data_IF_507976047552
#
_entry.id   IF_507976047552
#
_cell.length_a   1.000
_cell.length_b   1.000
_cell.length_c   1.000
_cell.angle_alpha   90.00
_cell.angle_beta   90.00
_cell.angle_gamma   90.00
#
_symmetry.space_group_name_H-M   'P 1'
#
loop_
_entity.id
_entity.type
_entity.pdbx_description
1 polymer ?
#
# COMPACT_ATOMS: atom_id res chain seq x y z
N UNK A 1 -1.43 -17.24 -4.38
CA UNK A 1 -1.68 -15.47 -4.76
C UNK A 1 -0.95 -15.44 -6.53
N UNK A 2 -1.71 -14.42 -7.21
CA UNK A 2 -1.23 -13.20 -7.85
C UNK A 2 -1.02 -11.86 -7.17
N UNK A 3 0.02 -11.35 -6.94
CA UNK A 3 0.59 -9.87 -6.34
C UNK A 3 1.24 -8.74 -7.34
N UNK A 4 0.50 -7.57 -7.48
CA UNK A 4 1.73 -6.97 -8.06
C UNK A 4 2.87 -6.89 -7.42
N UNK A 5 4.33 -6.66 -8.31
CA UNK A 5 5.59 -6.26 -7.76
C UNK A 5 5.39 -4.91 -7.12
N UNK A 6 5.22 -4.26 -7.29
CA UNK A 6 4.76 -2.73 -6.64
C UNK A 6 4.10 -3.00 -5.61
N UNK A 7 4.53 -3.59 -4.47
CA UNK A 7 4.24 -3.29 -3.30
C UNK A 7 5.51 -3.04 -2.34
N UNK A 8 4.94 -2.71 -1.04
CA UNK A 8 5.67 -2.58 0.25
C UNK A 8 6.93 -3.77 0.19
N UNK A 9 7.52 -3.48 0.85
CA UNK A 9 8.92 -4.57 0.76
C UNK A 9 8.73 -5.47 1.73
N UNK A 10 8.74 -5.43 3.06
CA UNK A 10 7.96 -6.01 4.06
C UNK A 10 6.79 -7.61 3.54
N UNK A 11 5.97 -7.00 2.46
CA UNK A 11 4.95 -7.67 1.95
C UNK A 11 5.56 -8.27 0.82
N UNK A 12 6.33 -8.12 -0.10
CA UNK A 12 6.94 -8.68 -1.11
C UNK A 12 8.14 -10.00 0.05
N UNK A 13 8.41 -9.49 1.06
CA UNK A 13 9.26 -10.53 1.61
C UNK A 13 8.45 -11.65 2.15
N UNK A 14 7.27 -10.99 2.71
CA UNK A 14 6.14 -12.09 3.31
C UNK A 14 6.08 -13.19 1.91
N UNK A 15 5.61 -12.40 1.01
CA UNK A 15 4.92 -13.21 -0.42
C UNK A 15 6.16 -14.25 -1.11
N UNK A 16 7.60 -13.73 -0.95
CA UNK A 16 8.18 -14.31 -1.71
C UNK A 16 9.28 -15.14 -1.02
N UNK A 17 9.14 -15.27 0.16
CA UNK A 17 10.24 -15.83 0.80
C UNK A 17 8.95 -16.79 2.22
N UNK A 18 8.38 -15.74 3.08
CA UNK A 18 7.59 -16.97 4.20
C UNK A 18 6.45 -17.48 3.50
N UNK A 19 5.68 -17.32 2.85
CA UNK A 19 4.22 -17.74 2.60
C UNK A 19 4.95 -19.20 2.04
N UNK A 20 5.59 -19.31 1.10
CA UNK A 20 6.32 -20.51 0.01
C UNK A 20 6.37 -21.92 1.25
N UNK A 21 6.96 -21.25 2.20
CA UNK A 21 6.82 -22.01 3.68
C UNK A 21 5.94 -22.58 4.44
N UNK A 22 5.12 -22.10 4.65
CA UNK A 22 3.63 -22.15 4.77
C UNK A 22 2.53 -23.41 3.54
N UNK A 23 3.28 -23.50 2.48
CA UNK A 23 2.46 -23.85 0.95
C UNK A 23 1.64 -23.10 0.36
N UNK A 24 2.02 -21.51 0.62
CA UNK A 24 1.25 -21.08 -0.18
C UNK A 24 2.08 -20.11 -1.45
N UNK A 25 1.56 -20.37 -2.28
CA UNK A 25 2.60 -19.81 -3.80
C UNK A 25 2.43 -18.38 -3.88
N UNK A 26 3.43 -17.99 -4.58
CA UNK A 26 2.89 -16.57 -5.07
C UNK A 26 3.77 -16.07 -6.22
N UNK A 27 2.69 -15.65 -7.25
CA UNK A 27 3.39 -15.34 -8.53
C UNK A 27 2.79 -13.71 -8.72
N UNK A 28 4.14 -13.10 -9.10
CA UNK A 28 4.58 -11.75 -9.00
C UNK A 28 4.06 -10.89 -10.56
N UNK A 29 3.64 -9.96 -10.62
CA UNK A 29 2.99 -9.55 -11.87
C UNK A 29 3.64 -8.04 -12.03
N UNK A 30 4.54 -7.99 -12.92
CA UNK A 30 6.02 -6.88 -13.04
C UNK A 30 4.55 -5.59 -13.56
N UNK A 31 4.34 -5.74 -14.40
CA UNK A 31 3.25 -4.63 -14.66
C UNK A 31 1.99 -4.70 -14.29
N UNK A 32 1.60 -3.99 -13.38
CA UNK A 32 0.37 -3.70 -12.83
C UNK A 32 -0.58 -3.08 -13.42
N UNK A 33 -0.25 -2.77 -14.87
CA UNK A 33 -1.06 -1.41 -15.35
C UNK A 33 -1.64 -2.23 -16.38
N UNK A 34 -0.75 -4.08 -16.61
CA UNK A 34 -1.05 -5.00 -17.90
C UNK A 34 -2.03 -6.11 -17.43
N UNK A 35 -3.50 -5.98 -18.24
CA UNK A 35 -4.37 -6.57 -17.89
C UNK A 35 -4.27 -8.16 -17.83
N UNK A 36 -2.69 -8.28 -19.56
CA UNK A 36 -3.18 -9.58 -19.89
C UNK A 36 -1.62 -9.96 -19.00
N UNK A 37 -0.84 -9.50 -18.07
CA UNK A 37 -0.01 -10.25 -17.39
C UNK A 37 -0.39 -10.75 -16.33
N UNK A 38 -1.42 -9.95 -15.63
CA UNK A 38 -2.24 -10.42 -14.61
C UNK A 38 -3.39 -11.66 -15.06
N UNK A 39 -3.67 -11.73 -16.66
CA UNK A 39 -4.62 -12.81 -16.59
C UNK A 39 -3.52 -14.26 -16.92
N UNK A 40 -2.61 -13.94 -17.69
CA UNK A 40 -1.53 -14.35 -17.67
C UNK A 40 -0.36 -15.24 -16.32
N UNK A 41 -0.81 -14.74 -15.44
CA UNK A 41 -0.35 -15.00 -13.93
C UNK A 41 -1.02 -16.12 -13.42
N UNK A 42 -2.28 -16.23 -13.70
CA UNK A 42 -3.17 -17.12 -12.87
C UNK A 42 -2.84 -18.61 -13.30
N UNK A 43 -3.13 -19.04 -12.18
CA UNK A 43 -2.77 -20.86 -11.66
C UNK A 43 -4.45 -21.41 -11.69
N UNK A 44 -4.23 -22.70 -11.63
CA UNK A 44 -5.70 -23.26 -11.77
C UNK A 44 -6.00 -23.56 -9.89
N UNK A 45 -5.00 -23.30 -8.95
CA UNK A 45 -5.13 -23.42 -7.62
C UNK A 45 -4.78 -21.77 -7.27
N UNK A 46 -5.15 -20.58 -7.92
CA UNK A 46 -5.28 -19.43 -7.73
C UNK A 46 -6.00 -19.00 -6.55
N UNK A 47 -6.24 -18.33 -5.31
CA UNK A 47 -7.11 -17.89 -4.70
C UNK A 47 -7.21 -16.80 -4.68
N UNK A 48 -6.01 -15.31 -4.67
CA UNK A 48 -7.02 -14.50 -4.82
C UNK A 48 -6.07 -13.81 -5.49
N UNK A 49 -6.41 -12.04 -5.68
CA UNK A 49 -5.30 -10.84 -6.46
C UNK A 49 -4.98 -10.17 -4.96
N UNK A 50 -3.91 -9.89 -4.88
CA UNK A 50 -2.93 -9.23 -3.92
C UNK A 50 -2.61 -7.13 -4.92
N UNK A 51 -2.62 -6.27 -4.68
CA UNK A 51 -2.21 -5.30 -4.92
C UNK A 51 -2.13 -4.22 -3.93
N UNK A 52 -1.24 -2.76 -3.94
CA UNK A 52 -1.67 -1.76 -3.27
C UNK A 52 -2.14 -0.40 -4.19
N UNK A 53 -3.09 -0.02 -3.51
CA UNK A 53 -4.09 1.37 -4.49
C UNK A 53 -2.71 2.27 -4.84
N UNK A 54 -1.88 2.85 -3.85
CA UNK A 54 -0.57 3.52 -4.26
C UNK A 54 0.70 2.25 -3.72
N UNK A 55 1.62 2.59 -5.00
CA UNK A 55 2.65 1.50 -5.11
C UNK A 55 3.99 2.24 -4.04
N UNK A 56 4.88 1.12 -3.69
CA UNK A 56 5.83 1.63 -2.64
C UNK A 56 6.99 0.93 -3.31
N UNK A 57 8.31 1.22 -3.81
CA UNK A 57 8.31 2.80 -3.59
C UNK A 57 8.16 3.70 -5.28
N UNK A 58 7.56 3.23 -5.52
CA UNK A 58 7.53 3.16 -7.14
C UNK A 58 6.07 4.28 -7.00
N UNK A 59 5.15 4.88 -5.99
CA UNK A 59 4.53 5.86 -6.04
C UNK A 59 3.29 5.24 -7.09
N UNK A 60 3.31 4.31 -7.85
CA UNK A 60 2.08 4.35 -8.94
C UNK A 60 0.88 3.95 -8.70
N UNK A 61 -0.10 4.44 -9.30
CA UNK A 61 -1.64 3.86 -8.87
C UNK A 61 -1.94 2.79 -9.61
N UNK A 62 -2.53 2.18 -9.07
CA UNK A 62 -3.25 0.78 -9.56
C UNK A 62 -4.48 1.27 -10.38
N UNK A 63 -5.23 1.19 -11.50
CA UNK A 63 -6.82 1.03 -12.04
C UNK A 63 -6.80 0.00 -10.96
N UNK A 64 -7.70 -0.12 -10.28
CA UNK A 64 -8.59 -0.58 -9.28
C UNK A 64 -9.35 -1.61 -10.03
N UNK A 65 -10.41 -1.16 -11.05
CA UNK A 65 -11.15 -1.66 -11.97
C UNK A 65 -10.70 -2.63 -12.83
N UNK A 66 -10.09 -2.18 -13.36
CA UNK A 66 -8.99 -2.89 -14.20
C UNK A 66 -8.32 -4.49 -14.04
N UNK A 67 -7.97 -4.43 -12.84
CA UNK A 67 -7.43 -5.67 -11.93
C UNK A 67 -8.66 -6.36 -11.18
N UNK A 68 -9.46 -5.81 -10.71
CA UNK A 68 -10.53 -6.34 -10.37
C UNK A 68 -11.51 -7.22 -11.46
N UNK A 69 -11.76 -6.73 -12.59
CA UNK A 69 -12.46 -7.65 -13.78
C UNK A 69 -11.44 -8.63 -14.01
N UNK A 70 -10.41 -8.69 -14.13
CA UNK A 70 -9.60 -10.01 -14.18
C UNK A 70 -9.58 -10.83 -13.00
N UNK A 71 -9.47 -10.47 -12.04
CA UNK A 71 -9.69 -11.22 -10.61
C UNK A 71 -10.67 -11.79 -10.87
N UNK A 72 -11.97 -11.33 -11.22
CA UNK A 72 -13.60 -11.94 -11.25
C UNK A 72 -13.58 -12.44 -12.18
N UNK A 73 -13.51 -12.25 -13.57
CA UNK A 73 -13.34 -13.43 -14.72
C UNK A 73 -12.66 -14.25 -14.37
N UNK A 74 -11.67 -14.67 -13.53
CA UNK A 74 -11.14 -16.08 -12.80
C UNK A 74 -11.71 -16.12 -11.75
N UNK A 75 -12.53 -15.74 -10.96
CA UNK A 75 -13.67 -16.00 -9.90
C UNK A 75 -12.84 -16.07 -8.69
N UNK A 76 -11.88 -15.47 -8.40
CA UNK A 76 -11.29 -14.98 -7.86
C UNK A 76 -11.03 -13.45 -6.93
N UNK A 77 -11.24 -13.06 -5.60
CA UNK A 77 -11.18 -11.51 -5.00
C UNK A 77 -10.33 -10.85 -5.32
N UNK A 78 -10.44 -9.71 -5.38
CA UNK A 78 -8.95 -8.53 -5.59
C UNK A 78 -8.76 -7.74 -4.24
N UNK A 79 -7.72 -8.58 -3.24
CA UNK A 79 -7.29 -7.63 -2.42
C UNK A 79 -6.58 -6.12 -2.37
N UNK A 80 -7.64 -5.25 -2.10
CA UNK A 80 -6.30 -3.85 -2.19
C UNK A 80 -5.48 -3.49 -0.71
N UNK A 81 -4.49 -3.39 -0.70
CA UNK A 81 -3.35 -2.67 0.32
C UNK A 81 -3.92 -1.17 0.24
N UNK A 82 -4.39 -0.61 0.84
CA UNK A 82 -5.04 1.37 1.01
C UNK A 82 -4.63 2.05 2.34
N UNK A 83 -2.91 1.61 2.30
CA UNK A 83 -2.35 2.09 3.74
C UNK A 83 -2.22 3.58 2.91
N UNK A 84 -1.64 3.84 2.06
CA UNK A 84 -1.14 5.08 1.59
C UNK A 84 -2.04 6.08 1.26
N UNK A 85 -3.45 5.58 0.41
CA UNK A 85 -4.48 6.43 0.32
C UNK A 85 -5.55 6.88 1.55
N UNK A 86 -5.72 5.40 1.87
CA UNK A 86 -6.77 5.71 3.02
C UNK A 86 -7.90 5.43 2.78
N UNK A 87 -9.11 5.36 3.21
CA UNK A 87 -10.35 5.22 2.84
C UNK A 87 -10.72 6.78 2.39
N UNK A 88 -10.13 8.37 3.04
CA UNK A 88 -10.50 9.43 2.50
C UNK A 88 -10.00 9.36 1.20
N UNK A 89 -8.95 9.06 0.57
CA UNK A 89 -8.54 9.67 -1.00
C UNK A 89 -9.40 8.63 -2.05
N UNK A 90 -9.00 7.19 -1.24
CA UNK A 90 -9.41 6.60 -2.08
C UNK A 90 -9.79 5.26 -1.47
N UNK A 91 -11.19 4.70 -2.54
CA UNK A 91 -12.18 3.76 -1.70
C UNK A 91 -12.25 2.82 -2.78
N UNK A 92 -11.52 1.65 -2.79
CA UNK A 92 -11.43 0.78 -3.33
C UNK A 92 -12.62 -0.26 -3.92
N UNK A 93 -13.67 -0.59 -3.18
CA UNK A 93 -14.98 -0.95 -3.13
C UNK A 93 -15.81 -0.32 -4.07
N UNK A 94 -15.61 0.88 -4.36
CA UNK A 94 -16.28 1.33 -5.62
C UNK A 94 -15.91 1.56 -6.83
N UNK A 95 -14.55 0.92 -6.89
CA UNK A 95 -13.72 0.59 -7.84
C UNK A 95 -13.63 -1.20 -8.38
N UNK A 96 -14.27 -1.95 -7.25
CA UNK A 96 -14.37 -3.26 -7.26
C UNK A 96 -13.69 -4.52 -6.44
N UNK A 97 -12.75 -3.81 -5.50
CA UNK A 97 -12.05 -4.41 -5.00
C UNK A 97 -12.83 -5.25 -3.75
N UNK A 98 -12.69 -6.54 -3.64
CA UNK A 98 -13.71 -7.36 -2.57
C UNK A 98 -12.87 -7.04 -0.98
N UNK A 99 -12.08 -7.13 -1.02
CA UNK A 99 -11.60 -6.96 0.46
C UNK A 99 -10.53 -5.74 0.54
N UNK A 100 -10.36 -5.23 1.53
CA UNK A 100 -9.14 -3.83 1.74
C UNK A 100 -8.52 -4.25 3.08
N UNK A 101 -7.01 -4.02 2.77
CA UNK A 101 -6.55 -3.87 4.19
C UNK A 101 -6.05 -2.68 4.30
N UNK A 102 -5.27 -2.55 5.56
CA UNK A 102 -4.64 -1.22 6.06
C UNK A 102 -3.42 -1.74 7.14
N UNK A 103 -2.00 -1.01 6.64
CA UNK A 103 -1.58 -0.83 8.08
C UNK A 103 -2.18 0.54 8.35
N UNK A 104 -2.71 -0.18 9.60
CA UNK A 104 -3.11 1.18 10.66
C UNK A 104 -1.87 1.65 11.33
N UNK A 105 -1.03 1.23 11.66
CA UNK A 105 -0.16 1.98 11.90
C UNK A 105 0.85 3.07 11.42
N UNK A 106 0.47 3.33 9.94
CA UNK A 106 0.27 4.83 9.48
C UNK A 106 -0.61 6.10 9.23
N UNK A 107 -0.93 6.19 7.95
CA UNK A 107 -1.61 7.15 7.85
C UNK A 107 -3.01 6.74 9.08
N UNK A 108 -3.84 6.37 8.70
CA UNK A 108 -4.91 5.64 9.89
C UNK A 108 -4.52 6.50 11.79
N UNK A 109 -3.52 5.73 12.05
CA UNK A 109 -2.76 5.73 13.42
C UNK A 109 -2.32 7.52 13.77
N UNK A 110 -1.29 7.67 12.31
CA UNK A 110 -0.80 9.29 11.98
C UNK A 110 -0.06 9.15 12.90
N UNK A 111 0.63 9.05 13.72
CA UNK A 111 1.50 9.69 14.89
C UNK A 111 2.86 8.78 15.45
N UNK A 112 3.03 7.54 14.64
CA UNK A 112 3.94 6.57 14.99
C UNK A 112 4.11 6.07 16.28
N UNK A 113 3.21 5.87 16.86
CA UNK A 113 3.10 5.44 18.53
C UNK A 113 2.40 4.36 18.26
N UNK A 114 1.57 3.81 17.57
CA UNK A 114 1.24 2.18 17.26
C UNK A 114 1.42 1.66 15.92
N UNK A 115 1.13 0.26 16.08
CA UNK A 115 1.57 -0.97 15.56
C UNK A 115 -0.09 -1.35 15.50
N UNK A 116 -0.84 -1.58 14.13
CA UNK A 116 -1.86 -2.08 13.79
C UNK A 116 -2.55 -2.53 12.75
N UNK A 117 -3.33 -3.46 12.40
CA UNK A 117 -3.88 -3.49 10.99
C UNK A 117 -5.08 -3.96 11.13
N UNK A 118 -5.88 -3.10 10.09
CA UNK A 118 -7.32 -3.81 9.52
C UNK A 118 -7.82 -3.98 8.10
N UNK A 119 -8.44 -5.48 8.17
CA UNK A 119 -9.08 -6.23 7.08
C UNK A 119 -10.84 -5.38 6.80
N UNK A 120 -11.24 -5.05 5.80
CA UNK A 120 -12.43 -5.24 5.85
C UNK A 120 -12.93 -5.75 5.02
N UNK A 121 -14.02 -6.67 4.88
CA UNK A 121 -14.30 -7.01 3.86
C UNK A 121 -15.67 -6.43 2.78
N UNK A 122 -15.75 -6.39 2.13
CA UNK A 122 -16.78 -5.85 1.06
C UNK A 122 -18.02 -5.84 1.00
N UNK A 123 -18.03 -7.47 1.09
CA UNK A 123 -19.18 -8.64 1.40
C UNK A 123 -19.97 -8.83 0.17
N UNK A 124 -19.11 -8.95 -0.93
CA UNK A 124 -19.73 -8.57 -2.41
C UNK A 124 -19.42 -9.88 -3.00
N UNK A 125 -17.98 -10.58 -2.71
CA UNK A 125 -17.42 -11.45 -3.45
C UNK A 125 -18.27 -12.84 -3.10
N UNK A 126 -19.31 -13.51 -3.99
CA UNK A 126 -20.03 -14.49 -4.04
C UNK A 126 -19.13 -16.31 -3.87
N UNK A 127 -18.56 -16.40 -2.63
CA UNK A 127 -18.12 -17.35 -2.43
C UNK A 127 -18.56 -18.80 -2.20
N UNK A 128 -19.91 -18.67 -2.14
CA UNK A 128 -20.78 -19.61 -2.50
C UNK A 128 -21.08 -19.91 -4.17
N UNK A 129 -20.45 -19.38 -4.81
CA UNK A 129 -20.66 -19.70 -6.20
C UNK A 129 -19.04 -20.40 -6.51
N UNK A 130 -18.07 -20.09 -5.85
CA UNK A 130 -16.76 -20.79 -5.85
C UNK A 130 -16.35 -21.94 -5.32
N UNK A 131 -17.51 -22.79 -4.74
CA UNK A 131 -17.06 -24.25 -3.84
C UNK A 131 -15.84 -24.74 -3.97
N UNK A 132 -15.55 -25.03 -5.30
CA UNK A 132 -13.99 -26.14 -5.30
C UNK A 132 -12.77 -25.04 -5.37
N UNK A 133 -13.28 -23.66 -5.44
CA UNK A 133 -12.19 -22.90 -5.15
C UNK A 133 -11.66 -22.56 -3.95
N UNK A 134 -13.22 -22.25 -2.85
CA UNK A 134 -12.71 -22.09 -1.37
C UNK A 134 -13.62 -22.78 -0.49
N UNK A 135 -13.43 -24.02 -0.09
CA UNK A 135 -13.78 -25.43 0.53
C UNK A 135 -13.55 -24.70 1.76
N UNK A 136 -13.15 -24.20 2.36
CA UNK A 136 -13.42 -23.64 3.76
C UNK A 136 -13.79 -22.64 4.53
N UNK A 137 -14.77 -22.20 3.45
CA UNK A 137 -15.99 -21.24 3.66
C UNK A 137 -16.99 -21.83 3.40
N UNK A 138 -16.93 -22.83 2.12
CA UNK A 138 -18.48 -23.30 2.05
C UNK A 138 -18.52 -24.56 2.13
N UNK A 139 -17.69 -25.89 2.81
CA UNK A 139 -17.70 -27.26 3.40
C UNK A 139 -18.02 -26.72 4.44
N UNK A 140 -18.51 -27.90 4.78
CA UNK A 140 -18.89 -28.27 6.75
C UNK A 140 -17.85 -28.45 7.77
N UNK A 141 -17.40 -27.27 8.78
CA UNK A 141 -16.08 -27.10 9.24
C UNK A 141 -16.60 -28.10 10.71
N UNK A 142 -15.59 -29.35 11.04
CA UNK A 142 -15.67 -29.80 12.32
C UNK A 142 -15.32 -28.75 13.42
N UNK A 143 -15.00 -28.32 13.29
CA UNK A 143 -14.90 -27.25 14.41
C UNK A 143 -15.54 -26.19 15.04
N UNK A 144 -16.64 -26.21 13.74
CA UNK A 144 -18.17 -25.41 14.30
C UNK A 144 -19.06 -26.93 13.61
N UNK A 145 -19.26 -27.51 14.30
CA UNK A 145 -20.04 -28.27 14.59
C UNK A 145 -20.82 -28.67 12.94
N UNK A 146 -19.54 -29.19 12.11
CA UNK A 146 -20.33 -29.20 10.99
C UNK A 146 -20.76 -28.04 9.90
N UNK A 147 -21.07 -26.77 10.61
CA UNK A 147 -21.80 -25.81 10.08
C UNK A 147 -20.75 -25.06 9.14
N UNK A 148 -20.93 -25.08 7.14
CA UNK A 148 -20.48 -24.33 6.41
C UNK A 148 -20.90 -22.55 6.92
N UNK A 149 -19.39 -21.91 6.36
CA UNK A 149 -19.65 -20.46 7.05
C UNK A 149 -20.94 -19.47 5.74
N UNK A 150 -20.27 -19.93 4.40
CA UNK A 150 -21.50 -19.08 3.77
C UNK A 150 -22.90 -19.89 3.65
N UNK A 151 -22.91 -21.12 4.71
CA UNK A 151 -24.41 -21.78 4.42
C UNK A 151 -25.23 -20.82 5.92
N UNK A 152 -24.37 -20.50 6.73
CA UNK A 152 -24.98 -20.22 7.91
C UNK A 152 -25.02 -18.43 8.08
N UNK A 153 -23.95 -18.02 7.37
CA UNK A 153 -23.84 -16.73 7.45
C UNK A 153 -23.90 -15.97 6.47
N UNK A 154 -24.31 -16.55 4.62
CA UNK A 154 -24.36 -16.00 3.38
C UNK A 154 -22.99 -15.74 3.55
N UNK A 155 -22.55 -15.16 2.21
CA UNK A 155 -21.44 -14.79 1.26
C UNK A 155 -20.96 -13.59 2.11
N UNK A 156 -21.87 -12.17 2.35
CA UNK A 156 -21.91 -11.32 2.74
C UNK A 156 -20.60 -10.87 4.35
N UNK A 157 -20.69 -12.03 5.24
CA UNK A 157 -19.62 -12.18 5.84
C UNK A 157 -19.26 -13.40 6.63
N UNK A 158 -19.48 -14.37 5.55
CA UNK A 158 -18.26 -15.57 5.94
C UNK A 158 -17.02 -15.12 6.05
N UNK A 159 -16.32 -14.71 5.29
CA UNK A 159 -15.11 -14.63 5.28
C UNK A 159 -14.52 -13.71 6.37
N UNK A 160 -15.54 -12.59 6.76
CA UNK A 160 -14.50 -11.55 7.99
C UNK A 160 -15.09 -12.25 9.16
N UNK A 161 -16.27 -13.33 9.57
CA UNK A 161 -16.28 -14.26 10.61
C UNK A 161 -15.64 -15.72 10.71
N UNK A 162 -14.95 -16.11 9.67
CA UNK A 162 -14.19 -17.09 9.95
C UNK A 162 -12.68 -16.54 9.89
N UNK A 163 -12.57 -15.24 9.62
CA UNK A 163 -11.12 -14.54 9.82
C UNK A 163 -10.90 -14.40 11.57
N UNK A 164 -12.09 -13.87 12.24
CA UNK A 164 -12.21 -13.97 13.57
C UNK A 164 -12.24 -15.27 14.45
N UNK A 165 -12.94 -15.82 14.02
CA UNK A 165 -13.33 -17.12 14.64
C UNK A 165 -12.14 -18.07 14.85
N UNK A 166 -11.23 -18.00 13.78
CA UNK A 166 -9.88 -18.80 13.62
C UNK A 166 -9.03 -18.35 14.02
N UNK A 167 -8.64 -17.51 12.86
CA UNK A 167 -7.29 -16.99 12.39
C UNK A 167 -6.89 -16.03 13.69
N UNK A 168 -7.95 -14.88 14.08
CA UNK A 168 -7.59 -13.98 15.30
C UNK A 168 -7.46 -14.64 16.48
N UNK A 169 -8.45 -15.65 16.63
CA UNK A 169 -8.81 -16.34 17.88
C UNK A 169 -7.46 -16.97 17.95
N UNK A 170 -7.05 -18.10 17.04
CA UNK A 170 -6.30 -19.32 17.11
C UNK A 170 -4.62 -19.07 17.42
N UNK A 171 -4.36 -17.47 16.15
CA UNK A 171 -2.97 -17.23 16.41
C UNK A 171 -3.07 -16.37 17.55
N UNK A 172 -4.12 -15.74 18.15
CA UNK A 172 -4.00 -14.55 19.21
C UNK A 172 -3.29 -13.16 18.66
N UNK A 173 -3.60 -12.69 16.96
CA UNK A 173 -2.94 -11.86 16.41
C UNK A 173 -4.27 -10.77 16.71
N UNK A 174 -4.96 -10.27 18.08
CA UNK A 174 -6.08 -9.75 18.84
C UNK A 174 -4.54 -8.13 18.85
N UNK A 175 -5.88 -6.98 18.19
CA UNK A 175 -4.86 -5.92 18.62
C UNK A 175 -5.53 -5.41 20.15
N UNK A 176 -4.63 -4.95 21.05
CA UNK A 176 -4.86 -4.29 21.97
C UNK A 176 -6.17 -3.18 22.72
N UNK A 177 -7.06 -3.20 23.68
CA UNK A 177 -7.74 -2.13 23.98
C UNK A 177 -7.12 -1.03 23.33
N UNK A 178 -5.77 -0.31 24.36
CA UNK A 178 -4.80 1.00 24.11
C UNK A 178 -4.93 1.31 22.70
N UNK A 179 -4.06 0.37 22.13
CA UNK A 179 -3.89 0.33 20.45
C UNK A 179 -4.79 0.68 19.76
N UNK A 180 -5.92 0.07 19.88
CA UNK A 180 -7.44 0.29 19.25
C UNK A 180 -7.87 1.64 19.66
N UNK A 181 -7.80 2.12 20.59
CA UNK A 181 -8.03 3.02 20.88
C UNK A 181 -7.27 4.66 20.44
N UNK A 182 -6.20 4.49 20.22
CA UNK A 182 -5.03 5.20 19.56
C UNK A 182 -5.02 4.94 18.03
N UNK A 183 -5.53 3.92 17.51
CA UNK A 183 -6.23 3.97 16.01
C UNK A 183 -7.61 4.85 16.09
N UNK A 184 -8.11 4.71 16.89
CA UNK A 184 -9.77 5.36 16.68
C UNK A 184 -9.02 7.11 16.83
N UNK A 185 -8.51 7.28 17.95
CA UNK A 185 -8.06 9.19 17.73
C UNK A 185 -7.75 9.53 16.78
N UNK A 186 -6.93 8.53 15.95
CA UNK A 186 -6.20 8.72 14.60
C UNK A 186 -7.19 9.47 14.34
N UNK A 187 -8.35 8.00 13.36
CA UNK A 187 -9.00 7.84 12.39
C UNK A 187 -10.32 9.46 12.63
N UNK A 188 -10.33 9.88 13.87
CA UNK A 188 -11.00 11.14 13.96
C UNK A 188 -10.81 12.34 13.70
N UNK A 189 -8.96 12.29 13.33
CA UNK A 189 -8.99 13.28 12.57
C UNK A 189 -7.75 13.47 11.45
N UNK A 190 -8.51 11.92 10.76
CA UNK A 190 -7.81 11.78 9.43
C UNK A 190 -7.95 12.11 7.94
N UNK A 191 -9.25 12.91 8.09
CA UNK A 191 -9.95 13.58 6.96
C UNK A 191 -8.62 14.89 7.08
N UNK A 192 -8.76 15.78 7.99
CA UNK A 192 -8.32 17.10 8.07
C UNK A 192 -6.45 16.84 8.21
N UNK A 193 -5.79 15.59 8.34
CA UNK A 193 -4.53 15.72 8.09
C UNK A 193 -4.26 15.07 6.98
N UNK A 194 -4.93 14.15 6.40
CA UNK A 194 -4.68 13.66 4.55
C UNK A 194 -5.10 14.86 3.31
N UNK A 195 -6.25 15.93 4.24
CA UNK A 195 -6.18 17.21 3.66
C UNK A 195 -4.45 18.02 3.50
N UNK A 196 -4.01 18.16 4.65
CA UNK A 196 -2.80 19.00 4.57
C UNK A 196 -1.70 18.24 3.98
N UNK A 197 -1.51 16.86 4.51
CA UNK A 197 -0.41 16.35 4.04
C UNK A 197 -0.78 16.02 2.51
N UNK A 198 -1.91 15.64 1.88
CA UNK A 198 -1.92 15.64 0.30
C UNK A 198 -1.53 17.10 -0.19
N UNK A 199 -2.02 18.00 -0.04
CA UNK A 199 -2.00 19.75 -0.22
C UNK A 199 -0.08 19.71 -0.13
N UNK A 200 0.46 19.39 0.92
CA UNK A 200 1.48 19.55 1.02
C UNK A 200 2.58 18.82 0.07
N UNK A 201 2.43 17.85 -0.22
CA UNK A 201 2.63 16.90 -1.40
C UNK A 201 2.86 17.46 -2.16
N UNK A 202 1.22 18.14 -3.10
CA UNK A 202 0.87 18.79 -4.07
C UNK A 202 2.09 19.55 -4.82
N UNK A 203 2.33 20.49 -3.28
CA UNK A 203 2.83 21.63 -3.37
C UNK A 203 4.45 21.17 -3.74
N UNK A 204 4.96 20.51 -2.91
CA UNK A 204 6.35 19.98 -3.02
C UNK A 204 7.34 19.41 -4.58
N UNK A 205 5.90 18.66 -4.52
CA UNK A 205 6.22 17.64 -5.75
C UNK A 205 6.32 18.69 -7.16
N UNK A 206 5.56 20.28 -6.72
CA UNK A 206 5.26 21.19 -8.42
C UNK A 206 6.69 22.03 -7.83
N UNK A 207 6.83 21.96 -7.03
CA UNK A 207 8.37 22.96 -6.59
C UNK A 207 9.30 21.88 -6.67
N UNK A 208 9.58 20.27 -6.60
CA UNK A 208 10.86 19.84 -7.24
C UNK A 208 11.09 19.53 -8.39
N UNK A 209 9.52 19.57 -9.15
CA UNK A 209 9.95 19.32 -10.67
C UNK A 209 10.41 20.03 -11.07
N UNK A 210 10.58 21.15 -10.82
CA UNK A 210 11.13 22.70 -11.12
C UNK A 210 12.47 23.12 -10.61
N UNK A 211 13.42 22.24 -9.84
CA UNK A 211 14.26 22.38 -8.67
C UNK A 211 15.22 22.27 -9.61
N UNK A 212 16.40 22.90 -9.73
CA UNK A 212 17.78 22.78 -10.92
C UNK A 212 18.60 21.32 -10.64
N UNK A 213 18.69 20.57 -9.44
CA UNK A 213 19.42 19.53 -8.96
C UNK A 213 18.50 18.16 -9.14
N UNK A 214 17.07 18.61 -9.35
CA UNK A 214 16.14 17.60 -9.45
C UNK A 214 16.32 16.77 -11.21
N UNK A 215 16.64 16.10 -11.25
CA UNK A 215 16.30 15.02 -12.49
C UNK A 215 14.76 14.54 -12.82
N UNK A 216 14.04 14.11 -11.86
CA UNK A 216 12.69 13.83 -11.84
C UNK A 216 12.11 13.50 -10.85
N UNK A 217 10.84 14.06 -10.54
CA UNK A 217 10.16 13.53 -9.58
C UNK A 217 8.65 12.45 -9.70
N UNK A 218 8.70 11.48 -8.70
CA UNK A 218 7.32 10.39 -8.96
C UNK A 218 6.65 10.79 -8.03
N UNK A 219 5.52 11.43 -8.73
CA UNK A 219 4.23 11.99 -7.73
C UNK A 219 2.73 11.57 -8.66
N UNK A 220 2.01 10.83 -8.56
CA UNK A 220 0.75 10.64 -9.54
C UNK A 220 -0.21 11.70 -9.28
N UNK A 221 -0.25 12.90 -8.83
CA UNK A 221 -0.24 14.42 -9.16
C UNK A 221 -0.17 15.25 -9.66
N UNK A 222 1.34 15.10 -10.45
CA UNK A 222 2.07 15.96 -11.09
C UNK A 222 1.29 15.36 -12.68
N UNK A 223 0.51 16.67 -13.63
CA UNK A 223 0.72 15.89 -14.79
C UNK A 223 1.66 15.21 -15.82
N UNK A 224 2.69 15.33 -15.76
CA UNK A 224 3.68 14.28 -15.88
C UNK A 224 3.99 12.76 -15.45
N UNK A 225 3.34 12.94 -14.57
CA UNK A 225 3.47 11.82 -14.01
C UNK A 225 2.44 10.40 -15.09
N UNK A 226 2.54 9.26 -15.32
CA UNK A 226 2.53 8.68 -16.40
C UNK A 226 0.79 7.96 -15.83
N UNK A 227 0.91 7.98 -14.61
CA UNK A 227 -0.53 7.58 -13.71
C UNK A 227 -1.43 8.42 -13.23
N UNK A 228 -1.59 10.04 -14.07
CA UNK A 228 -2.37 10.73 -13.56
C UNK A 228 -3.74 10.83 -14.19
N UNK A 229 -3.93 10.23 -15.12
CA UNK A 229 -5.27 10.19 -15.56
C UNK A 229 -5.69 8.88 -14.96
N UNK A 230 -5.14 8.12 -14.30
CA UNK A 230 -5.75 7.17 -13.58
C UNK A 230 -6.06 7.37 -11.86
N UNK A 231 -4.94 8.40 -11.68
CA UNK A 231 -4.71 9.09 -9.67
C UNK A 231 -6.06 9.64 -9.59
N UNK A 232 -6.61 10.91 -11.32
CA UNK A 232 -7.60 11.44 -11.35
C UNK A 232 -9.15 11.10 -11.13
N UNK A 233 -8.85 9.26 -11.75
CA UNK A 233 -10.30 9.04 -11.72
C UNK A 233 -10.38 8.10 -10.43
N UNK A 234 -9.45 7.52 -9.71
CA UNK A 234 -10.04 6.99 -8.30
C UNK A 234 -9.18 7.83 -7.35
N UNK A 235 -8.62 8.34 -7.10
CA UNK A 235 -8.47 9.59 -5.81
C UNK A 235 -8.91 11.33 -6.69
N UNK A 236 -9.96 11.64 -6.73
CA UNK A 236 -10.07 12.86 -6.84
C UNK A 236 -9.97 14.04 -6.22
N UNK A 237 -9.60 13.46 -4.70
CA UNK A 237 -8.78 14.49 -3.56
C UNK A 237 -7.73 14.31 -3.53
N UNK A 238 -6.45 13.90 -4.43
CA UNK A 238 -5.30 13.82 -4.12
C UNK A 238 -4.99 12.09 -3.95
N UNK A 239 -3.71 12.27 -4.53
CA UNK A 239 -3.17 10.37 -4.49
C UNK A 239 -1.64 10.48 -3.03
N UNK A 240 -2.39 11.13 -1.74
CA UNK A 240 -1.58 11.10 -0.60
C UNK A 240 -0.35 11.64 -0.15
N UNK A 241 0.57 11.77 0.33
CA UNK A 241 1.40 12.30 0.82
C UNK A 241 2.79 11.68 0.96
N UNK A 242 3.36 10.49 0.20
CA UNK A 242 4.49 9.85 -0.44
C UNK A 242 5.17 10.41 -1.76
N UNK A 243 6.28 10.47 -1.40
CA UNK A 243 6.79 11.19 -3.10
C UNK A 243 7.97 10.90 -3.46
N UNK A 244 8.19 10.80 -4.15
CA UNK A 244 10.04 10.14 -4.44
C UNK A 244 10.73 11.42 -5.68
N UNK A 245 11.84 11.51 -5.68
CA UNK A 245 12.54 12.54 -7.03
C UNK A 245 14.17 11.67 -6.83
N UNK A 246 14.53 12.24 -7.89
CA UNK A 246 15.70 11.95 -8.11
C UNK A 246 16.73 13.07 -8.38
N UNK A 247 18.13 13.40 -7.54
CA UNK A 247 18.86 14.19 -7.36
C UNK A 247 20.13 13.65 -8.54
N UNK A 248 20.56 14.76 -9.28
CA UNK A 248 21.34 14.52 -10.51
C UNK A 248 22.88 14.24 -10.01
N UNK A 249 23.03 14.70 -8.54
CA UNK A 249 24.20 14.10 -8.00
C UNK A 249 24.15 12.78 -7.72
N UNK A 250 23.32 11.56 -7.44
CA UNK A 250 23.65 10.34 -7.58
C UNK A 250 23.59 10.30 -6.06
N UNK A 251 24.34 9.29 -5.75
CA UNK A 251 24.56 8.70 -4.56
C UNK A 251 25.20 9.64 -3.43
N UNK A 252 26.09 10.34 -3.45
CA UNK A 252 26.64 11.42 -2.99
C UNK A 252 25.45 12.46 -2.21
N UNK A 253 25.09 12.99 -3.42
CA UNK A 253 23.73 14.44 -3.12
C UNK A 253 22.83 13.53 -2.44
N UNK A 254 22.13 12.04 -2.82
CA UNK A 254 21.29 11.83 -1.96
C UNK A 254 21.49 11.75 -0.15
N UNK A 255 23.04 11.45 -0.15
CA UNK A 255 23.35 11.08 1.23
C UNK A 255 23.49 12.39 2.04
N UNK A 256 24.05 13.63 1.21
CA UNK A 256 24.42 14.76 1.86
C UNK A 256 22.91 15.73 2.12
N UNK A 257 22.00 15.47 1.65
CA UNK A 257 20.29 15.44 1.71
C UNK A 257 20.02 15.08 2.50
N UNK A 258 19.79 13.75 3.03
CA UNK A 258 19.33 13.19 4.15
C UNK A 258 19.81 13.16 5.50
N UNK A 259 21.26 13.93 5.40
CA UNK A 259 22.35 14.46 6.65
C UNK A 259 22.64 15.30 7.11
N UNK A 260 21.73 16.92 5.94
CA UNK A 260 21.68 17.87 6.37
C UNK A 260 20.51 18.43 6.83
N UNK A 261 19.35 18.19 6.47
CA UNK A 261 17.84 18.55 6.85
C UNK A 261 17.51 17.89 8.14
N UNK A 262 17.24 19.36 8.51
CA UNK A 262 16.69 19.04 10.25
C UNK A 262 15.56 19.30 11.01
N UNK A 263 14.30 19.71 9.85
CA UNK A 263 13.14 19.59 9.92
C UNK A 263 12.59 17.64 9.94
N UNK A 264 13.00 17.63 8.24
CA UNK A 264 13.02 16.03 7.92
C UNK A 264 13.48 15.06 8.64
N UNK A 265 12.46 14.35 9.30
CA UNK A 265 13.25 13.27 10.71
C UNK A 265 13.42 12.13 9.06
N UNK A 266 14.87 11.83 9.34
CA UNK A 266 15.87 10.74 8.65
C UNK A 266 15.10 9.21 9.21
N UNK A 267 14.13 8.98 8.96
CA UNK A 267 13.36 7.51 9.52
C UNK A 267 13.09 6.68 7.98
N UNK A 268 13.05 5.37 7.79
CA UNK A 268 12.36 4.62 7.06
C UNK A 268 11.37 4.54 7.60
N UNK A 269 10.08 5.50 7.44
CA UNK A 269 8.51 5.24 7.69
C UNK A 269 7.62 6.02 6.82
N UNK A 270 6.66 5.57 6.50
CA UNK A 270 5.59 7.07 6.01
C UNK A 270 4.14 6.83 7.01
N UNK A 271 3.66 8.28 6.79
CA UNK A 271 2.21 8.46 7.21
C UNK A 271 2.32 8.86 8.58
N UNK A 272 2.90 9.81 9.15
CA UNK A 272 3.44 10.28 10.69
C UNK A 272 2.86 11.70 10.27
N UNK A 273 2.79 12.44 11.31
CA UNK A 273 2.61 13.54 10.96
C UNK A 273 3.16 14.70 10.57
N UNK A 274 4.72 14.11 10.84
CA UNK A 274 6.01 14.13 10.55
C UNK A 274 6.44 14.16 9.31
N UNK A 275 7.07 14.76 8.60
CA UNK A 275 7.56 14.77 7.54
C UNK A 275 9.00 13.86 7.80
N UNK A 276 9.29 12.98 6.91
CA UNK A 276 10.16 11.79 6.71
C UNK A 276 10.91 11.71 5.32
N UNK A 277 12.04 11.63 5.64
CA UNK A 277 13.28 11.17 4.50
C UNK A 277 14.04 9.95 4.34
N UNK A 278 14.14 9.50 3.66
CA UNK A 278 14.92 8.47 3.34
C UNK A 278 15.75 8.85 1.68
N UNK A 279 17.29 8.14 2.13
CA UNK A 279 17.68 7.47 0.58
C UNK A 279 17.79 6.59 0.22
N UNK A 280 17.30 5.58 -0.26
CA UNK A 280 17.01 4.25 -0.13
C UNK A 280 17.85 3.26 -0.08
N UNK A 281 18.79 4.12 -1.32
CA UNK A 281 19.65 3.24 -2.02
C UNK A 281 20.95 3.11 -0.96
N UNK A 282 21.38 3.93 0.07
CA UNK A 282 22.44 3.47 1.56
C UNK A 282 21.20 3.27 2.54
N UNK A 283 20.37 3.59 2.64
CA UNK A 283 19.75 2.81 4.08
C UNK A 283 19.06 1.38 3.60
N UNK A 284 17.56 1.47 3.55
CA UNK A 284 16.71 -0.02 3.04
C UNK A 284 17.28 -0.46 2.20
N UNK A 285 17.77 -0.07 1.39
CA UNK A 285 18.75 -1.17 -0.16
C UNK A 285 20.39 -1.23 -0.47
N UNK A 286 20.46 -0.81 0.79
CA UNK A 286 21.87 -0.93 1.29
C UNK A 286 22.31 -2.30 0.68
N UNK A 287 21.37 -3.40 1.18
CA UNK A 287 22.62 -4.40 1.08
C UNK A 287 22.14 -5.14 -0.35
N UNK A 288 21.61 -4.32 -1.28
CA UNK A 288 21.14 -5.22 -2.66
C UNK A 288 22.49 -4.80 -3.32
N UNK A 289 22.84 -5.35 -4.44
CA UNK A 289 24.01 -4.65 -5.22
C UNK A 289 22.88 -4.15 -6.12
N UNK A 290 24.00 -2.84 -6.91
CA UNK A 290 23.71 -1.66 -7.99
C UNK A 290 22.17 -2.71 -9.24
N UNK A 291 22.68 -3.21 -9.52
CA UNK A 291 21.36 -3.66 -10.43
C UNK A 291 20.46 -4.42 -9.65
N UNK A 292 20.34 -5.17 -8.70
CA UNK A 292 19.23 -5.21 -8.02
C UNK A 292 18.39 -4.16 -7.20
N UNK A 293 19.45 -3.31 -6.61
CA UNK A 293 18.35 -1.55 -6.43
C UNK A 293 17.83 -1.17 -7.72
N UNK A 294 18.48 -1.05 -8.81
CA UNK A 294 17.66 -0.91 -10.19
C UNK A 294 17.02 -1.00 -10.62
N UNK A 295 16.91 -3.25 -10.00
CA UNK A 295 15.65 -3.43 -10.35
C UNK A 295 14.45 -3.46 -9.57
N UNK A 296 14.79 -3.26 -8.51
CA UNK A 296 13.81 -3.15 -7.45
C UNK A 296 13.69 -1.18 -7.44
N UNK A 297 13.70 -0.79 -8.66
CA UNK A 297 13.14 0.49 -8.86
C UNK A 297 13.71 1.87 -7.96
N UNK A 298 14.86 1.51 -7.59
CA UNK A 298 16.17 2.46 -6.41
C UNK A 298 17.10 2.80 -7.30
N UNK A 299 16.90 3.97 -7.70
CA UNK A 299 18.21 4.61 -8.62
C UNK A 299 19.42 4.85 -7.59
N UNK A 300 20.39 5.43 -7.85
CA UNK A 300 21.74 6.08 -7.08
C UNK A 300 21.02 7.25 -6.08
N UNK A 301 20.39 8.26 -6.99
CA UNK A 301 20.06 9.51 -6.72
C UNK A 301 18.35 9.77 -5.95
N UNK A 302 18.06 8.51 -6.26
CA UNK A 302 16.55 8.14 -5.50
C UNK A 302 16.45 9.21 -3.80
N UNK A 303 15.37 9.98 -4.06
CA UNK A 303 15.04 9.87 -2.47
C UNK A 303 13.68 10.19 -2.35
N UNK A 304 13.26 9.28 -1.29
CA UNK A 304 11.52 9.52 -1.10
C UNK A 304 11.23 9.98 0.29
N UNK A 305 10.31 11.11 0.00
CA UNK A 305 9.65 11.50 0.90
C UNK A 305 8.28 11.02 1.84
N UNK A 306 7.91 11.31 2.92
CA UNK A 306 6.49 11.20 3.36
C UNK A 306 6.36 12.63 4.26
N UNK A 307 5.57 13.34 3.37
CA UNK A 307 4.76 15.04 3.54
C UNK A 307 4.13 14.50 4.90
N UNK A 308 4.72 15.31 6.02
CA UNK A 308 4.17 15.54 7.30
C UNK A 308 2.73 16.59 6.94
N UNK A 309 2.35 17.77 8.15
CA UNK A 309 1.87 18.42 8.49
C UNK A 309 2.21 19.67 8.54
N UNK A 310 3.77 20.28 8.44
CA UNK A 310 4.23 21.13 9.03
C UNK A 310 3.79 22.25 7.78
N UNK A 311 4.68 23.60 8.30
CA UNK A 311 4.20 24.44 6.97
C UNK A 311 4.51 24.18 5.94
N UNK A 312 4.62 23.86 4.47
CA UNK A 312 4.66 23.70 3.32
C UNK A 312 6.10 24.57 2.95
N UNK A 313 6.44 26.12 3.33
CA UNK A 313 7.75 26.60 3.17
C UNK A 313 8.85 26.29 4.51
N UNK A 314 8.56 26.22 5.23
CA UNK A 314 9.48 25.49 5.96
C UNK A 314 9.99 24.29 5.81
N UNK A 315 9.29 23.52 5.01
CA UNK A 315 9.81 21.87 4.27
C UNK A 315 10.64 22.04 3.36
N UNK A 316 10.21 23.61 2.36
CA UNK A 316 11.01 23.71 0.90
C UNK A 316 11.75 24.05 1.42
N UNK A 317 12.37 25.16 2.61
CA UNK A 317 13.30 25.71 3.38
C UNK A 317 14.38 24.80 3.65
N UNK A 318 13.94 23.91 4.63
CA UNK A 318 14.57 22.67 4.98
C UNK A 318 15.31 21.73 3.67
N UNK A 319 14.82 21.35 2.53
CA UNK A 319 15.51 20.79 1.31
C UNK A 319 16.24 21.60 0.98
N UNK A 320 15.88 22.74 0.51
CA UNK A 320 17.20 24.02 0.12
C UNK A 320 18.11 24.25 0.73
N UNK A 321 18.38 23.94 2.10
CA UNK A 321 19.27 24.12 2.71
C UNK A 321 20.13 22.68 3.07
N UNK A 322 20.22 21.24 2.58
CA UNK A 322 20.27 20.34 2.79
C UNK A 322 21.40 19.68 0.63
#
# INVERSE_FOLDING_TARGET
IVSSSSIYGGTYNLFKYTLPKLGIEVTFVEDQDDAEAWAAAVRPNTKAFFAESVGNPRINVLDIQKVADVAHANNVPLIVDNTIATPFLIRPFEHGADIVVHSATKFLGGHGTVIAGVIVDGGTFAWSKHVDKFPGLTEPDPSYHGASYTGVLGDAIAYIIKIRVQLLRDTGAALSPDSSFTVLQGIETLSLRLERHTKNAQELAEWLENHPDVASVNYAGLPSSPWYATANKVAPKGVGAVLSFELKGGVPAGKTLVESVSLFSHLANIGDVRSLVIHPASTTHSQLSPDAQLSAGVTPGLVRLSLGIENVEDLKADLEAG
#
